data_IF_693754671247
#
_entry.id   IF_693754671247
#
_cell.length_a   1.000
_cell.length_b   1.000
_cell.length_c   1.000
_cell.angle_alpha   90.00
_cell.angle_beta   90.00
_cell.angle_gamma   90.00
#
_symmetry.space_group_name_H-M   'P 1'
#
loop_
_entity.id
_entity.type
_entity.pdbx_description
1 polymer ?
#
# COMPACT_ATOMS: atom_id res chain seq x y z
N UNK A 1 -15.37 -2.78 2.04
CA UNK A 1 -14.66 -2.40 1.15
C UNK A 1 -14.18 -0.85 0.61
N UNK A 2 -12.74 -0.54 0.81
CA UNK A 2 -12.63 0.80 0.14
C UNK A 2 -11.71 0.55 -1.07
N UNK A 3 -11.92 1.67 -1.94
CA UNK A 3 -10.87 1.51 -2.92
C UNK A 3 -9.98 2.68 -3.10
N UNK A 4 -9.06 2.47 -3.43
CA UNK A 4 -7.65 4.00 -3.64
C UNK A 4 -8.01 3.61 -5.18
N UNK A 5 -7.64 4.73 -6.10
CA UNK A 5 -7.61 4.48 -7.44
C UNK A 5 -6.09 4.90 -7.34
N UNK A 6 -4.93 4.15 -8.35
CA UNK A 6 -3.98 4.12 -9.03
C UNK A 6 -3.55 4.30 -9.97
N UNK A 7 -2.87 5.41 -9.94
CA UNK A 7 -2.36 6.04 -11.71
C UNK A 7 -0.95 5.43 -12.00
N UNK A 8 0.14 5.59 -13.05
CA UNK A 8 0.68 5.09 -13.34
C UNK A 8 2.08 5.91 -12.66
N UNK A 9 2.33 7.34 -12.04
CA UNK A 9 3.16 7.57 -11.28
C UNK A 9 3.43 6.58 -9.72
N UNK A 10 1.76 6.68 -9.40
CA UNK A 10 1.91 6.38 -7.97
C UNK A 10 1.68 4.61 -7.88
N UNK A 11 1.49 3.93 -8.89
CA UNK A 11 2.10 2.67 -9.21
C UNK A 11 3.72 2.52 -9.35
N UNK A 12 4.64 3.60 -10.05
CA UNK A 12 5.87 3.28 -9.92
C UNK A 12 6.29 3.55 -8.25
N UNK A 13 5.73 4.13 -7.49
CA UNK A 13 6.09 4.87 -6.04
C UNK A 13 5.11 4.17 -5.21
N UNK A 14 4.97 2.82 -5.57
CA UNK A 14 3.89 2.16 -4.33
C UNK A 14 4.57 1.75 -3.09
N UNK A 15 6.01 1.87 -2.85
CA UNK A 15 5.95 1.89 -1.69
C UNK A 15 6.31 2.81 -0.81
N UNK A 16 5.75 4.28 -1.39
CA UNK A 16 5.15 4.92 -0.43
C UNK A 16 4.05 5.06 0.29
N UNK A 17 3.19 4.75 -1.16
CA UNK A 17 1.56 4.46 -0.79
C UNK A 17 1.89 3.00 0.17
N UNK A 18 2.86 1.89 0.00
CA UNK A 18 3.14 0.77 1.32
C UNK A 18 3.13 1.45 2.95
N UNK A 19 4.04 2.45 2.65
CA UNK A 19 4.59 3.53 3.85
C UNK A 19 3.19 4.20 4.70
N UNK A 20 2.60 4.87 3.55
CA UNK A 20 1.02 5.49 3.91
C UNK A 20 0.31 4.77 4.44
N UNK A 21 0.09 3.26 4.15
CA UNK A 21 -0.81 1.99 4.39
C UNK A 21 -0.35 1.78 5.76
N UNK A 22 0.89 1.98 6.14
CA UNK A 22 1.33 1.65 7.57
C UNK A 22 0.77 2.27 8.37
N UNK A 23 -0.09 3.34 8.77
CA UNK A 23 -0.93 3.79 9.79
C UNK A 23 -1.76 2.81 10.57
N UNK A 24 -2.06 3.43 11.62
CA UNK A 24 -3.05 2.03 12.07
C UNK A 24 -4.67 2.30 12.11
N UNK A 25 -5.09 3.00 11.53
CA UNK A 25 -6.51 3.20 11.45
C UNK A 25 -7.14 3.61 10.13
N UNK A 26 -8.14 3.23 9.33
CA UNK A 26 -8.12 3.45 7.88
C UNK A 26 -8.42 4.63 7.72
N UNK A 27 -8.66 5.83 8.58
CA UNK A 27 -8.67 7.55 8.21
C UNK A 27 -7.58 7.66 8.27
N UNK A 28 -6.42 7.45 9.64
CA UNK A 28 -4.97 7.81 9.38
C UNK A 28 -4.29 7.33 8.13
N UNK A 29 -4.55 5.98 7.32
CA UNK A 29 -4.72 5.62 5.91
C UNK A 29 -4.63 6.51 4.93
N UNK A 30 -6.25 6.94 5.00
CA UNK A 30 -6.62 7.92 3.86
C UNK A 30 -5.72 9.38 3.68
N UNK A 31 -5.73 9.66 4.84
CA UNK A 31 -5.20 11.10 5.19
C UNK A 31 -3.32 11.26 4.51
N UNK A 32 -2.71 10.20 4.78
CA UNK A 32 -1.43 9.77 4.64
C UNK A 32 -1.38 9.33 3.07
N UNK A 33 -2.37 8.54 2.86
CA UNK A 33 -2.22 8.62 1.11
C UNK A 33 -3.08 9.67 0.29
N UNK A 34 -3.39 11.13 0.88
CA UNK A 34 -3.63 12.05 -0.13
C UNK A 34 -2.38 12.54 0.09
N UNK A 35 -1.96 12.45 1.59
CA UNK A 35 -0.31 13.32 1.51
C UNK A 35 0.54 12.48 0.52
N UNK A 36 0.84 11.45 0.38
CA UNK A 36 1.78 10.87 -0.48
C UNK A 36 1.49 11.10 -2.18
N UNK A 37 0.47 11.19 -2.32
CA UNK A 37 -0.39 11.30 -3.97
C UNK A 37 0.22 12.40 -4.04
N UNK A 38 0.19 13.83 -3.24
CA UNK A 38 0.64 15.27 -3.64
C UNK A 38 2.25 15.71 -3.39
N UNK A 39 3.04 14.67 -2.94
CA UNK A 39 4.23 14.25 -2.95
C UNK A 39 4.99 13.87 -4.16
N UNK A 40 3.92 12.70 -4.43
CA UNK A 40 4.76 12.05 -6.46
C UNK A 40 4.26 13.03 -6.83
N UNK A 41 3.14 14.13 -6.97
CA UNK A 41 3.13 14.94 -7.91
C UNK A 41 4.04 16.23 -7.75
N UNK A 42 4.57 16.35 -6.52
CA UNK A 42 5.58 17.64 -6.17
C UNK A 42 7.23 16.86 -7.27
N UNK A 43 7.45 15.58 -7.17
CA UNK A 43 8.08 15.54 -7.38
C UNK A 43 8.22 14.71 -9.12
N UNK A 44 7.21 15.19 -9.51
CA UNK A 44 6.97 14.77 -11.00
C UNK A 44 6.84 16.24 -11.44
N UNK A 45 6.65 17.53 -11.15
CA UNK A 45 6.91 18.58 -11.55
C UNK A 45 8.31 19.16 -11.02
N UNK A 46 9.09 18.44 -9.96
CA UNK A 46 10.39 19.02 -10.06
C UNK A 46 11.27 17.73 -11.45
N UNK A 47 10.76 16.89 -11.75
CA UNK A 47 11.23 16.06 -13.19
C UNK A 47 10.56 16.85 -14.32
N UNK A 48 9.61 17.84 -14.41
CA UNK A 48 9.43 18.17 -15.17
C UNK A 48 10.31 19.62 -15.57
N UNK A 49 10.34 20.63 -14.67
CA UNK A 49 10.98 21.38 -14.71
C UNK A 49 12.72 20.81 -14.93
N UNK A 50 12.81 20.07 -14.48
CA UNK A 50 14.77 19.34 -15.08
C UNK A 50 14.99 19.40 -16.20
N UNK A 51 13.93 18.51 -16.95
CA UNK A 51 13.63 17.91 -18.33
C UNK A 51 13.76 18.87 -19.37
N UNK A 52 12.93 20.05 -19.12
CA UNK A 52 12.46 20.84 -20.20
C UNK A 52 12.49 21.70 -20.01
N UNK A 53 12.94 22.56 -18.74
CA UNK A 53 12.94 24.05 -18.20
C UNK A 53 11.94 24.56 -17.64
N UNK A 54 11.53 25.92 -17.19
CA UNK A 54 10.10 26.14 -16.74
C UNK A 54 9.04 26.46 -17.72
N UNK A 55 9.21 26.44 -19.12
CA UNK A 55 8.48 27.09 -20.02
C UNK A 55 7.15 25.97 -20.52
N UNK A 56 7.31 24.60 -20.10
CA UNK A 56 6.37 23.80 -20.33
C UNK A 56 5.25 24.51 -19.76
N UNK A 57 4.75 25.12 -18.38
CA UNK A 57 3.62 25.69 -18.14
C UNK A 57 3.64 26.98 -19.01
N UNK A 58 4.11 27.15 -20.15
CA UNK A 58 3.72 28.39 -21.44
C UNK A 58 2.92 27.80 -21.89
N UNK A 59 2.78 26.11 -22.31
CA UNK A 59 2.39 25.27 -22.95
C UNK A 59 0.30 25.77 -23.31
N UNK A 60 0.20 25.82 -24.04
CA UNK A 60 -1.91 26.13 -23.81
C UNK A 60 -2.16 24.56 -23.39
N UNK A 61 -1.22 23.37 -23.79
CA UNK A 61 -1.96 22.32 -22.94
C UNK A 61 -1.72 21.88 -21.39
N UNK A 62 -1.12 22.87 -21.14
CA UNK A 62 -0.70 22.52 -19.80
C UNK A 62 -1.36 23.59 -18.68
N UNK A 63 -2.26 24.31 -19.69
CA UNK A 63 -3.18 25.79 -18.78
C UNK A 63 -3.88 24.91 -17.21
N UNK A 64 -4.69 23.67 -17.35
CA UNK A 64 -5.53 23.43 -16.44
C UNK A 64 -4.49 22.71 -15.01
N UNK A 65 -3.47 22.09 -15.64
CA UNK A 65 -2.27 21.34 -14.72
C UNK A 65 -1.71 22.84 -13.94
N UNK A 66 -1.61 23.74 -14.75
CA UNK A 66 -0.92 25.01 -13.50
C UNK A 66 -1.83 25.85 -12.74
N UNK A 67 -3.16 25.71 -13.21
CA UNK A 67 -4.40 26.26 -12.70
C UNK A 67 -4.22 25.03 -11.35
N UNK A 68 -4.61 24.22 -11.71
CA UNK A 68 -4.34 23.29 -10.63
C UNK A 68 -3.10 23.60 -9.40
N UNK A 69 -2.14 23.32 -9.75
CA UNK A 69 -0.80 23.51 -9.08
C UNK A 69 -0.85 25.18 -8.59
N UNK A 70 -1.03 25.81 -8.88
CA UNK A 70 -1.84 27.53 -8.20
C UNK A 70 -3.19 26.51 -7.05
N UNK A 71 -3.72 26.16 -7.54
CA UNK A 71 -5.20 25.97 -6.49
C UNK A 71 -4.89 25.31 -5.44
N UNK A 72 -4.40 23.99 -5.57
CA UNK A 72 -3.84 23.46 -4.27
C UNK A 72 -2.63 23.57 -3.62
N UNK A 73 -1.76 24.68 -4.01
CA UNK A 73 -0.86 24.97 -3.17
C UNK A 73 -0.65 24.63 -1.97
N UNK A 74 -1.40 25.49 -1.14
CA UNK A 74 -1.69 25.15 0.38
C UNK A 74 -1.77 23.47 0.81
N UNK A 75 -2.32 22.96 -0.17
CA UNK A 75 -2.58 21.71 0.18
C UNK A 75 -1.50 20.81 0.13
N UNK A 76 -1.04 20.87 -1.14
CA UNK A 76 0.58 20.47 -1.46
C UNK A 76 1.68 20.84 -0.02
N UNK A 77 1.53 21.76 0.59
CA UNK A 77 2.31 22.15 1.31
C UNK A 77 2.40 21.93 2.67
N UNK A 78 0.89 21.56 3.03
CA UNK A 78 0.62 20.67 4.26
C UNK A 78 0.82 19.12 4.36
N UNK A 79 0.75 18.42 2.84
CA UNK A 79 0.86 17.25 2.48
C UNK A 79 2.39 16.93 2.80
N UNK A 80 3.41 17.85 2.32
CA UNK A 80 4.83 17.48 2.72
C UNK A 80 5.45 16.76 4.17
N UNK A 81 4.44 18.23 5.04
CA UNK A 81 5.17 17.92 6.38
C UNK A 81 4.18 16.77 7.09
N UNK A 82 2.80 16.42 6.23
CA UNK A 82 1.99 15.22 7.28
C UNK A 82 2.86 13.66 6.58
N UNK A 83 3.16 13.68 5.43
CA UNK A 83 4.03 12.93 5.04
C UNK A 83 5.44 12.75 5.46
N UNK A 84 6.28 13.47 6.34
CA UNK A 84 7.14 13.75 6.63
C UNK A 84 7.01 12.82 7.93
N UNK A 85 5.86 13.33 8.59
CA UNK A 85 5.78 12.43 9.56
C UNK A 85 5.14 11.29 10.27
N UNK A 86 4.55 11.09 8.45
CA UNK A 86 4.04 9.45 8.39
C UNK A 86 5.50 8.62 8.18
N UNK A 87 6.27 9.26 7.55
CA UNK A 87 7.60 8.53 7.40
C UNK A 87 8.52 8.20 8.84
N UNK A 88 8.30 9.06 9.56
CA UNK A 88 8.98 9.45 10.64
C UNK A 88 8.84 8.36 11.89
N UNK A 89 7.09 7.95 11.68
CA UNK A 89 6.27 6.90 12.30
C UNK A 89 6.55 5.69 11.88
N UNK A 90 6.56 5.61 10.66
CA UNK A 90 6.73 4.36 9.54
C UNK A 90 8.13 3.71 10.25
N UNK A 91 9.24 4.21 10.05
CA UNK A 91 10.75 4.09 10.61
C UNK A 91 11.07 3.85 11.68
N UNK A 92 9.99 4.51 12.95
CA UNK A 92 10.30 4.56 13.94
C UNK A 92 9.51 3.65 14.83
N UNK A 93 8.80 2.81 14.48
CA UNK A 93 7.85 1.78 14.71
C UNK A 93 7.23 0.70 13.78
N UNK A 94 6.29 1.77 12.64
CA UNK A 94 5.23 1.03 11.72
C UNK A 94 5.64 -0.16 10.70
N UNK A 95 7.07 0.39 10.03
CA UNK A 95 7.72 -0.67 9.18
C UNK A 95 7.78 -1.94 10.05
N UNK A 96 8.01 -1.96 11.71
CA UNK A 96 8.51 -3.27 11.87
C UNK A 96 7.03 -4.22 11.91
N UNK A 97 5.90 -3.46 12.70
CA UNK A 97 4.64 -4.06 12.74
C UNK A 97 4.05 -4.65 11.38
N UNK A 98 4.44 -4.04 10.38
CA UNK A 98 3.75 -4.06 8.94
C UNK A 98 4.43 -4.86 8.24
N UNK A 99 5.64 -5.82 8.41
CA UNK A 99 6.16 -6.45 8.02
C UNK A 99 6.15 -8.00 8.62
N UNK A 100 5.77 -7.97 9.80
CA UNK A 100 5.05 -9.19 10.99
C UNK A 100 3.64 -9.23 10.21
N UNK A 101 2.91 -8.76 9.63
CA UNK A 101 1.35 -8.94 9.24
C UNK A 101 1.43 -9.16 7.41
N UNK A 102 2.32 -8.87 7.31
CA UNK A 102 2.45 -9.17 5.53
C UNK A 102 3.04 -10.87 5.87
N UNK A 103 4.46 -10.81 6.68
CA UNK A 103 4.51 -12.75 6.35
C UNK A 103 3.13 -13.38 7.12
N UNK A 104 2.59 -12.45 8.38
CA UNK A 104 1.52 -13.79 8.69
C UNK A 104 0.91 -13.78 7.68
N UNK A 105 0.35 -12.44 6.53
CA UNK A 105 -0.07 -12.94 5.66
C UNK A 105 0.09 -13.71 4.53
N UNK A 106 2.00 -13.68 4.33
CA UNK A 106 1.90 -15.18 3.40
C UNK A 106 1.72 -16.16 3.67
N UNK A 107 1.83 -16.60 5.22
CA UNK A 107 1.83 -17.78 5.40
C UNK A 107 0.44 -18.80 5.29
N UNK A 108 -0.47 -17.63 5.81
CA UNK A 108 -2.18 -17.49 5.28
C UNK A 108 -2.19 -18.07 3.79
N UNK A 109 -1.19 -16.98 2.80
CA UNK A 109 -1.70 -17.34 1.23
C UNK A 109 -1.33 -18.46 0.89
N UNK A 110 -0.26 -19.02 1.30
CA UNK A 110 0.33 -20.51 1.25
C UNK A 110 -0.51 -21.20 1.87
N UNK A 111 -0.58 -21.35 3.13
CA UNK A 111 -1.93 -22.48 3.65
C UNK A 111 -3.30 -22.27 2.74
N UNK A 112 -3.61 -21.44 1.68
CA UNK A 112 -4.35 -21.32 0.79
C UNK A 112 -3.90 -22.40 -0.35
N UNK A 113 -3.16 -22.00 -1.35
CA UNK A 113 -2.48 -22.53 -2.00
C UNK A 113 -2.34 -23.56 -2.77
N UNK A 114 -1.68 -24.21 -0.74
CA UNK A 114 -1.51 -25.60 -0.62
C UNK A 114 -2.93 -26.16 -0.34
N UNK A 115 -4.21 -25.71 -0.13
CA UNK A 115 -5.35 -26.35 0.79
C UNK A 115 -5.46 -26.56 1.68
N UNK A 116 -4.43 -26.27 2.48
CA UNK A 116 -5.02 -26.82 3.98
C UNK A 116 -5.19 -25.94 5.10
N UNK A 117 -5.62 -24.22 4.35
CA UNK A 117 -6.58 -23.38 4.95
C UNK A 117 -6.42 -23.10 6.67
N UNK A 118 -5.29 -23.33 7.14
CA UNK A 118 -4.81 -23.39 8.60
C UNK A 118 -5.77 -22.29 9.37
N UNK A 119 -5.58 -22.89 11.09
CA UNK A 119 -5.94 -21.85 11.83
C UNK A 119 -4.65 -20.74 12.26
N UNK A 120 -5.90 -19.91 11.95
CA UNK A 120 -5.08 -18.35 12.44
C UNK A 120 -4.31 -18.74 13.87
N UNK A 121 -5.58 -18.53 14.85
CA UNK A 121 -4.82 -18.64 16.22
C UNK A 121 -4.85 -20.15 17.08
N UNK A 122 -4.95 -20.85 16.33
CA UNK A 122 -5.14 -22.48 16.72
C UNK A 122 -3.83 -22.72 17.40
N UNK A 123 -3.50 -23.55 18.58
CA UNK A 123 -2.34 -24.35 18.33
C UNK A 123 -1.56 -25.04 17.05
N UNK A 124 -0.39 -24.67 17.26
CA UNK A 124 0.61 -24.82 15.89
C UNK A 124 -0.12 -24.30 14.74
N UNK A 125 -1.17 -23.51 14.51
CA UNK A 125 -1.73 -22.76 13.32
C UNK A 125 -0.52 -21.13 12.97
N UNK A 126 -0.84 -20.39 12.46
CA UNK A 126 -0.21 -19.66 11.62
C UNK A 126 0.42 -18.44 12.57
N UNK A 127 -0.29 -17.96 13.77
CA UNK A 127 0.52 -17.04 15.03
C UNK A 127 1.44 -17.65 15.56
N UNK A 128 1.61 -18.97 15.62
CA UNK A 128 2.53 -19.86 16.19
C UNK A 128 3.89 -19.95 15.56
N UNK A 129 3.51 -20.26 14.00
CA UNK A 129 4.46 -20.55 12.93
C UNK A 129 5.27 -18.96 13.04
N UNK A 130 4.72 -18.03 13.07
CA UNK A 130 4.67 -16.29 13.02
C UNK A 130 5.86 -16.27 14.00
N UNK A 131 5.67 -16.78 15.51
CA UNK A 131 6.12 -16.80 16.69
C UNK A 131 7.72 -17.81 16.28
N UNK A 132 7.63 -19.12 16.29
CA UNK A 132 8.77 -19.36 16.16
C UNK A 132 9.74 -19.45 14.90
N UNK A 133 9.47 -18.76 13.54
CA UNK A 133 10.30 -18.15 13.05
C UNK A 133 10.60 -16.67 13.30
N UNK A 134 10.21 -16.00 13.98
CA UNK A 134 10.28 -15.17 14.97
C UNK A 134 10.97 -14.96 16.09
N UNK A 135 11.08 -16.21 16.51
CA UNK A 135 12.21 -16.52 18.08
C UNK A 135 13.91 -17.05 17.53
N UNK A 136 13.38 -18.08 15.94
CA UNK A 136 14.99 -18.62 15.55
C UNK A 136 15.60 -17.63 14.66
N UNK A 137 14.96 -16.70 14.05
CA UNK A 137 15.68 -15.42 13.70
C UNK A 137 15.70 -14.39 14.46
N UNK A 138 15.71 -14.14 15.45
CA UNK A 138 16.27 -13.46 16.47
C UNK A 138 14.67 -11.81 15.91
N UNK A 139 13.46 -12.00 15.56
CA UNK A 139 13.41 -10.94 15.07
C UNK A 139 12.19 -10.11 16.42
N UNK A 140 12.67 -8.99 16.92
CA UNK A 140 11.93 -8.34 17.64
C UNK A 140 10.59 -7.71 16.98
N UNK A 141 9.29 -7.84 17.84
CA UNK A 141 7.92 -7.89 17.56
C UNK A 141 7.44 -8.88 16.61
N UNK A 142 7.94 -10.23 16.75
CA UNK A 142 7.66 -11.74 16.31
C UNK A 142 8.12 -12.14 17.06
N UNK A 143 8.32 -12.64 18.55
CA UNK A 143 8.44 -13.69 19.47
C UNK A 143 7.43 -13.42 20.13
N UNK A 144 6.45 -13.08 20.21
CA UNK A 144 5.36 -12.70 21.22
C UNK A 144 4.03 -12.85 20.34
N UNK A 145 3.07 -14.07 20.63
CA UNK A 145 1.82 -14.28 20.17
C UNK A 145 0.98 -13.01 19.93
N UNK A 146 0.65 -12.24 21.35
CA UNK A 146 0.01 -11.39 21.44
C UNK A 146 0.08 -9.69 20.57
N UNK A 147 1.21 -9.68 20.23
CA UNK A 147 1.56 -8.57 19.52
C UNK A 147 1.54 -8.64 18.15
N UNK A 148 2.08 -10.25 17.60
CA UNK A 148 2.09 -10.71 16.35
C UNK A 148 0.21 -10.57 16.24
N UNK A 149 -0.98 -10.95 16.65
CA UNK A 149 -2.25 -10.89 16.88
C UNK A 149 -2.39 -9.68 17.04
N UNK A 150 -2.01 -8.57 17.35
CA UNK A 150 -2.76 -7.30 17.12
C UNK A 150 -2.11 -6.88 15.89
N UNK A 151 -0.90 -6.99 15.65
CA UNK A 151 -0.19 -6.21 14.51
C UNK A 151 -1.23 -7.18 13.33
N UNK A 152 -1.32 -8.28 13.36
CA UNK A 152 -2.53 -8.43 11.84
C UNK A 152 -3.30 -8.32 12.01
N UNK A 153 -3.94 -8.38 13.04
CA UNK A 153 -5.61 -7.66 12.97
C UNK A 153 -5.63 -6.28 13.03
N UNK A 154 -4.60 -4.78 13.35
CA UNK A 154 -4.45 -3.98 12.63
C UNK A 154 -4.09 -3.91 11.10
N UNK A 155 -3.18 -4.59 10.67
CA UNK A 155 -2.69 -4.53 9.45
C UNK A 155 -3.30 -5.50 8.38
N UNK A 156 -4.11 -6.48 8.57
CA UNK A 156 -4.63 -7.38 7.53
C UNK A 156 -5.28 -6.82 6.08
N UNK A 157 -6.03 -5.64 6.40
CA UNK A 157 -6.54 -4.76 5.34
C UNK A 157 -5.69 -4.66 4.14
N UNK A 158 -4.65 -4.60 4.73
CA UNK A 158 -3.17 -3.54 4.11
C UNK A 158 -2.54 -4.53 3.38
N UNK A 159 -1.86 -5.77 4.28
CA UNK A 159 -0.92 -6.31 3.65
C UNK A 159 -0.52 -7.09 2.61
N UNK A 160 -1.57 -7.33 1.74
CA UNK A 160 -1.85 -7.54 0.54
C UNK A 160 -0.75 -6.77 -0.56
N UNK A 161 -0.21 -6.16 -0.24
CA UNK A 161 0.25 -5.11 -1.12
C UNK A 161 1.75 -4.84 -0.48
N UNK A 162 2.20 -5.46 0.06
CA UNK A 162 3.51 -5.73 0.57
C UNK A 162 3.69 -7.13 0.18
N UNK A 163 3.22 -7.55 0.64
CA UNK A 163 2.91 -9.24 0.03
C UNK A 163 3.13 -9.21 -1.70
N UNK A 164 2.50 -8.52 -2.26
CA UNK A 164 2.70 -8.29 -3.75
C UNK A 164 3.83 -7.41 -4.44
N UNK A 165 4.39 -7.07 -3.96
CA UNK A 165 5.86 -6.33 -3.57
C UNK A 165 7.01 -7.13 -3.32
N UNK A 166 6.93 -8.19 -2.65
CA UNK A 166 7.79 -8.79 -2.17
C UNK A 166 7.89 -10.34 -2.76
N UNK A 167 6.16 -10.56 -3.38
CA UNK A 167 6.34 -11.31 -4.48
C UNK A 167 7.33 -10.92 -6.19
N UNK A 168 6.80 -9.59 -6.33
CA UNK A 168 7.17 -9.04 -7.52
C UNK A 168 9.07 -8.77 -7.42
N UNK A 169 9.56 -8.87 -6.41
CA UNK A 169 10.92 -8.94 -6.36
C UNK A 169 11.46 -10.27 -6.74
N UNK A 170 10.80 -11.42 -5.55
CA UNK A 170 10.96 -12.33 -5.89
C UNK A 170 10.90 -13.16 -7.23
N UNK A 171 10.44 -12.43 -8.08
CA UNK A 171 9.78 -12.53 -9.67
C UNK A 171 9.34 -11.39 -10.32
N UNK A 172 11.07 -10.87 -10.70
CA UNK A 172 11.18 -9.47 -11.54
C UNK A 172 10.33 -9.37 -12.80
N UNK A 173 9.98 -10.63 -13.48
CA UNK A 173 9.33 -10.83 -14.57
C UNK A 173 7.80 -10.13 -14.32
N UNK A 174 7.70 -10.20 -13.40
CA UNK A 174 5.79 -10.05 -12.51
C UNK A 174 6.10 -8.67 -11.92
N UNK A 175 7.07 -7.89 -12.17
CA UNK A 175 6.62 -6.38 -11.45
C UNK A 175 5.55 -5.54 -12.06
N UNK A 176 5.22 -5.68 -13.45
CA UNK A 176 4.75 -4.94 -14.00
C UNK A 176 3.05 -5.31 -13.17
N UNK A 177 2.89 -6.50 -12.92
CA UNK A 177 1.66 -7.11 -12.44
C UNK A 177 1.25 -7.17 -10.74
N UNK A 178 2.22 -6.01 -10.14
CA UNK A 178 2.03 -5.80 -8.92
C UNK A 178 0.63 -5.64 -8.06
N UNK A 179 -0.61 -4.91 -8.94
CA UNK A 179 -1.46 -4.42 -8.51
C UNK A 179 -2.53 -5.58 -8.69
N UNK A 180 -2.46 -6.55 -10.03
CA UNK A 180 -3.12 -7.63 -10.19
C UNK A 180 -2.37 -8.88 -8.64
N UNK A 181 -1.50 -8.79 -8.72
CA UNK A 181 -1.30 -9.60 -7.64
C UNK A 181 -1.79 -9.37 -6.03
N UNK A 182 -1.36 -8.17 -6.22
CA UNK A 182 -2.08 -7.15 -4.70
C UNK A 182 -3.79 -7.57 -4.87
N UNK A 183 -4.38 -7.71 -5.56
CA UNK A 183 -5.50 -7.86 -5.55
C UNK A 183 -6.54 -9.46 -5.69
N UNK A 184 -5.64 -10.37 -6.50
CA UNK A 184 -5.23 -11.56 -6.16
C UNK A 184 -5.15 -11.98 -4.53
N UNK A 185 -4.30 -11.76 -4.21
CA UNK A 185 -3.64 -12.11 -2.47
C UNK A 185 -5.12 -11.35 -1.53
N UNK A 186 -5.80 -10.26 -2.07
CA UNK A 186 -6.43 -9.61 -1.27
C UNK A 186 -8.16 -10.43 -1.70
N UNK A 187 -8.32 -10.59 -2.58
CA UNK A 187 -9.19 -11.92 -2.57
C UNK A 187 -9.31 -13.09 -1.75
N UNK A 188 -8.35 -13.53 -1.99
CA UNK A 188 -7.69 -15.54 -1.36
C UNK A 188 -7.92 -14.69 -0.25
N UNK A 189 -7.59 -13.91 1.01
CA UNK A 189 -7.73 -13.80 2.19
C UNK A 189 -8.94 -13.69 2.40
N UNK A 190 -9.55 -12.70 1.91
CA UNK A 190 -11.35 -12.84 1.83
C UNK A 190 -12.47 -13.49 1.44
N UNK A 191 -12.01 -14.66 0.41
CA UNK A 191 -12.88 -15.70 0.14
C UNK A 191 -12.75 -16.65 0.63
N UNK A 192 -11.46 -17.04 0.81
CA UNK A 192 -11.27 -18.12 1.92
C UNK A 192 -11.04 -18.00 3.29
N UNK A 193 -11.59 -19.20 4.07
CA UNK A 193 -11.69 -19.22 5.51
C UNK A 193 -10.94 -20.19 5.78
N UNK A 194 -10.31 -20.45 7.11
CA UNK A 194 -9.74 -21.14 8.12
C UNK A 194 -10.46 -22.93 8.27
N UNK A 195 -10.37 -23.92 7.77
CA UNK A 195 -10.43 -25.04 8.20
C UNK A 195 -11.63 -25.36 9.99
N UNK A 196 -13.02 -25.41 9.59
CA UNK A 196 -13.94 -25.43 10.49
C UNK A 196 -14.69 -23.92 11.16
N UNK A 197 -14.13 -23.15 9.92
CA UNK A 197 -14.29 -21.99 10.70
C UNK A 197 -15.46 -21.12 9.21
N UNK A 198 -16.30 -20.16 9.37
CA UNK A 198 -17.11 -20.10 8.42
C UNK A 198 -16.95 -18.59 8.49
N UNK A 199 -16.01 -17.95 8.70
CA UNK A 199 -15.76 -16.67 8.39
C UNK A 199 -14.01 -16.23 7.56
N UNK A 200 -14.10 -15.38 6.70
CA UNK A 200 -12.72 -15.68 6.25
C UNK A 200 -11.52 -14.80 6.96
N UNK A 201 -10.73 -15.08 6.50
CA UNK A 201 -9.03 -14.83 7.30
C UNK A 201 -9.44 -13.39 7.31
N UNK A 202 -9.54 -12.93 6.75
CA UNK A 202 -9.84 -11.21 6.13
C UNK A 202 -11.51 -10.70 5.87
N UNK A 203 -11.79 -10.12 7.03
CA UNK A 203 -13.17 -9.05 6.30
C UNK A 203 -13.24 -8.11 5.08
N UNK A 204 -14.00 -8.76 3.76
CA UNK A 204 -13.85 -7.83 2.84
C UNK A 204 -13.87 -6.45 2.83
N UNK A 205 -14.51 -6.09 4.42
CA UNK A 205 -14.79 -4.65 4.62
C UNK A 205 -13.75 -4.00 5.33
N UNK A 206 -13.30 -4.28 5.60
CA UNK A 206 -12.23 -4.28 6.48
C UNK A 206 -10.58 -3.95 5.47
N UNK A 207 -10.85 -4.58 4.25
CA UNK A 207 -9.98 -4.29 3.37
C UNK A 207 -9.74 -2.77 2.18
N UNK A 208 -8.54 -2.81 1.80
CA UNK A 208 -8.31 -1.71 0.68
C UNK A 208 -7.67 -2.08 -0.72
N UNK A 209 -8.56 -2.06 -2.10
CA UNK A 209 -8.23 -2.32 -2.87
C UNK A 209 -7.40 -1.19 -3.33
N UNK A 210 -6.65 -1.85 -4.22
CA UNK A 210 -5.82 -0.65 -5.01
C UNK A 210 -5.97 -0.82 -6.97
N UNK A 211 -6.87 -0.07 -7.44
CA UNK A 211 -7.25 -0.07 -8.73
C UNK A 211 -6.52 0.64 -9.50
N UNK A 212 -6.21 0.14 -10.70
CA UNK A 212 -5.51 0.73 -11.62
C UNK A 212 -6.40 1.64 -12.53
N UNK A 213 -6.86 2.89 -12.81
CA UNK A 213 -7.70 3.64 -13.70
C UNK A 213 -6.84 4.20 -14.30
N UNK A 214 -7.17 3.32 -15.72
CA UNK A 214 -6.36 3.85 -16.97
C UNK A 214 -6.71 5.16 -17.09
N UNK A 215 -8.38 5.69 -17.06
CA UNK A 215 -8.65 7.14 -16.95
C UNK A 215 -8.17 7.93 -15.86
N UNK A 216 -7.82 8.31 -14.55
CA UNK A 216 -6.48 8.30 -14.26
C UNK A 216 -5.71 8.75 -14.34
N UNK A 217 -5.13 7.88 -15.81
CA UNK A 217 -4.13 8.88 -16.72
C UNK A 217 -4.10 10.36 -16.78
N UNK A 218 -3.32 10.73 -16.08
CA UNK A 218 -2.73 12.30 -15.85
C UNK A 218 -2.98 12.30 -17.94
N UNK A 219 -3.58 13.39 -18.61
CA UNK A 219 -3.96 12.63 -19.98
C UNK A 219 -2.88 12.65 -20.57
N UNK A 220 -2.80 11.77 -21.65
CA UNK A 220 -1.83 11.15 -22.82
C UNK A 220 -1.53 12.64 -23.23
N UNK A 221 0.02 13.20 -23.85
CA UNK A 221 0.42 14.28 -23.19
C UNK A 221 1.39 14.73 -24.56
N UNK A 222 1.33 15.96 -24.97
CA UNK A 222 2.42 16.45 -25.32
C UNK A 222 2.96 17.14 -23.88
N UNK A 223 3.54 16.45 -23.13
CA UNK A 223 3.69 16.40 -21.73
C UNK A 223 3.23 17.02 -20.19
N UNK A 224 3.19 16.35 -19.43
CA UNK A 224 3.05 15.04 -18.77
C UNK A 224 1.98 15.04 -17.25
N UNK A 225 0.78 14.76 -17.54
CA UNK A 225 -0.23 14.07 -16.07
C UNK A 225 -0.38 15.57 -15.72
N UNK A 226 -2.43 15.51 -15.27
CA UNK A 226 -2.78 14.95 -14.22
C UNK A 226 -4.14 15.21 -14.21
N UNK A 227 -4.78 14.31 -13.69
CA UNK A 227 -5.88 14.54 -12.74
C UNK A 227 -6.16 14.21 -11.11
N UNK A 228 -6.45 14.96 -10.31
CA UNK A 228 -7.00 14.61 -9.21
C UNK A 228 -8.27 13.63 -8.94
N UNK A 229 -8.08 12.74 -8.54
CA UNK A 229 -9.16 11.84 -7.11
C UNK A 229 -8.90 11.92 -5.97
N UNK A 230 -8.98 13.37 -5.48
CA UNK A 230 -8.88 13.65 -4.14
C UNK A 230 -10.21 14.32 -3.96
N UNK A 231 -11.62 13.59 -3.97
CA UNK A 231 -12.51 14.00 -3.81
C UNK A 231 -12.60 12.92 -2.11
#
# INVERSE_FOLDING_TARGET
MLTIPINQPELLSIDLIRVALSEETQGARLKAVKAVKHDIVAMRLALLNDRYGPDWTLEPGNADLVRWIADSAAERHEAVHEFSEVKTRYEAKHEKKLNVAEHTGKLIWHSIQDGKFEGVQTPNGILQQVQDAGREGNIRGAKDKDVIRKNWSTYRGVAHIGMAIDFCESNPTRKKDILKIAEQVRRSLSQNCPKGISKPYVDPNNQISLVYISTLSGPRFRNRGLPFGVS
#
